data_IF_167115283435
#
_entry.id   IF_167115283435
#
_cell.length_a   1.000
_cell.length_b   1.000
_cell.length_c   1.000
_cell.angle_alpha   90.00
_cell.angle_beta   90.00
_cell.angle_gamma   90.00
#
_symmetry.space_group_name_H-M   'P 1'
#
loop_
_entity.id
_entity.type
_entity.pdbx_description
1 polymer ?
#
# COMPACT_ATOMS: atom_id res chain seq x y z
N UNK A 1 -26.76 -15.36 3.40
CA UNK A 1 -25.78 -14.31 2.68
C UNK A 1 -24.94 -13.40 3.36
N UNK A 2 -23.61 -12.93 3.44
CA UNK A 2 -23.12 -11.96 4.00
C UNK A 2 -23.56 -10.39 3.36
N UNK A 3 -23.73 -9.89 3.87
CA UNK A 3 -24.41 -8.17 3.45
C UNK A 3 -22.59 -7.62 3.25
N UNK A 4 -22.33 -7.54 2.27
CA UNK A 4 -21.26 -6.31 1.37
C UNK A 4 -21.60 -4.99 2.07
N UNK A 5 -20.59 -5.06 3.10
CA UNK A 5 -20.26 -3.32 3.78
C UNK A 5 -20.19 -2.14 2.79
N UNK A 6 -20.77 -1.92 2.04
CA UNK A 6 -20.89 -1.02 0.69
C UNK A 6 -20.42 0.51 1.36
N UNK A 7 -20.90 0.84 2.40
CA UNK A 7 -20.84 2.37 2.67
C UNK A 7 -19.12 3.12 2.99
N UNK A 8 -17.59 1.70 3.30
CA UNK A 8 -16.86 1.83 3.21
C UNK A 8 -16.25 1.84 2.10
N UNK A 9 -16.38 1.19 1.03
CA UNK A 9 -16.10 1.01 -0.49
C UNK A 9 -16.39 2.68 -1.24
N UNK A 10 -17.46 3.09 -1.35
CA UNK A 10 -17.77 4.08 -1.27
C UNK A 10 -16.42 5.54 -0.68
N UNK A 11 -16.38 5.65 0.31
CA UNK A 11 -15.94 6.65 1.18
C UNK A 11 -14.47 6.35 0.80
N UNK A 12 -13.89 5.07 0.41
CA UNK A 12 -12.51 4.98 -0.02
C UNK A 12 -12.20 5.24 -1.19
N UNK A 13 -13.39 5.18 -2.19
CA UNK A 13 -13.31 5.64 -3.40
C UNK A 13 -12.92 7.29 -3.55
N UNK A 14 -13.64 7.60 -2.99
CA UNK A 14 -13.92 9.06 -2.88
C UNK A 14 -12.53 9.53 -2.56
N UNK A 15 -11.99 9.18 -1.29
CA UNK A 15 -10.43 9.41 -0.19
C UNK A 15 -9.46 8.88 -1.80
N UNK A 16 -9.29 7.64 -2.37
CA UNK A 16 -8.60 7.57 -3.04
C UNK A 16 -8.81 8.44 -4.87
N UNK A 17 -9.71 9.10 -5.15
CA UNK A 17 -10.03 10.22 -6.67
C UNK A 17 -9.63 11.22 -6.22
N UNK A 18 -9.68 11.56 -4.20
CA UNK A 18 -8.96 12.75 -3.83
C UNK A 18 -7.51 12.58 -4.09
N UNK A 19 -7.21 11.54 -3.92
CA UNK A 19 -5.29 10.99 -4.12
C UNK A 19 -4.89 11.40 -5.67
N UNK A 20 -4.70 12.27 -6.29
CA UNK A 20 -3.96 11.79 -7.93
C UNK A 20 -3.45 11.31 -8.04
N UNK A 21 -2.69 10.10 -6.87
CA UNK A 21 -1.53 8.98 -6.84
C UNK A 21 -2.33 8.32 -6.30
N UNK A 22 -1.29 7.03 -6.94
CA UNK A 22 -1.72 5.44 -6.46
C UNK A 22 -2.02 4.92 -5.17
N UNK A 23 -2.13 4.44 -4.19
CA UNK A 23 -1.56 4.35 -3.03
C UNK A 23 -0.91 3.03 -2.81
N UNK A 24 -1.15 2.02 -3.33
CA UNK A 24 0.01 0.41 -3.30
C UNK A 24 -0.98 0.00 -4.52
N UNK A 25 0.09 -1.24 -5.03
CA UNK A 25 -0.47 -1.88 -6.21
C UNK A 25 -0.14 -3.71 -5.90
N UNK A 26 -0.76 -3.96 -6.53
CA UNK A 26 -0.74 -5.62 -6.04
C UNK A 26 -0.29 -6.17 -7.55
N UNK A 27 0.53 -7.38 -7.80
CA UNK A 27 0.57 -7.98 -8.87
C UNK A 27 1.04 -9.46 -8.60
N UNK A 28 0.24 -10.30 -9.32
CA UNK A 28 0.08 -11.75 -8.57
C UNK A 28 1.19 -12.70 -9.97
N UNK A 29 1.30 -14.12 -9.32
CA UNK A 29 2.37 -14.72 -10.00
C UNK A 29 2.00 -15.95 -9.47
N UNK A 30 1.86 -17.18 -10.62
CA UNK A 30 1.70 -18.41 -9.98
C UNK A 30 2.20 -19.00 -8.49
N UNK A 31 3.29 -18.50 -8.21
CA UNK A 31 4.32 -18.75 -7.05
C UNK A 31 4.38 -17.62 -5.99
N UNK A 32 4.29 -16.45 -6.56
CA UNK A 32 4.39 -15.38 -5.78
C UNK A 32 3.66 -14.00 -5.84
N UNK A 33 3.04 -13.15 -4.86
CA UNK A 33 2.28 -12.04 -4.67
C UNK A 33 3.51 -11.11 -4.44
N UNK A 34 3.77 -9.81 -5.88
CA UNK A 34 4.18 -8.64 -5.05
C UNK A 34 3.50 -7.43 -4.66
N UNK A 35 3.95 -6.86 -3.95
CA UNK A 35 3.49 -5.71 -3.77
C UNK A 35 4.10 -4.50 -3.78
N UNK A 36 3.36 -3.82 -4.64
CA UNK A 36 4.14 -1.95 -5.08
C UNK A 36 3.93 -1.41 -3.85
N UNK A 37 5.05 -0.74 -2.81
CA UNK A 37 4.30 0.34 -2.35
C UNK A 37 4.27 1.89 -2.88
N UNK A 38 4.87 1.84 -4.76
CA UNK A 38 5.23 3.15 -5.37
C UNK A 38 5.95 4.04 -4.21
N UNK A 39 6.90 3.59 -3.20
CA UNK A 39 7.65 4.87 -2.74
C UNK A 39 8.78 3.98 -2.23
N UNK A 40 10.41 3.77 -2.88
CA UNK A 40 11.24 3.18 -2.44
C UNK A 40 12.19 3.73 -0.96
N UNK A 41 11.79 4.93 -0.95
CA UNK A 41 12.18 5.81 0.59
C UNK A 41 11.59 5.50 1.73
N UNK A 42 10.14 5.25 1.23
CA UNK A 42 9.12 4.40 2.41
C UNK A 42 9.95 2.98 2.82
N UNK A 43 10.12 2.29 1.78
CA UNK A 43 10.38 0.85 2.21
C UNK A 43 12.37 1.19 2.76
N UNK A 44 12.92 1.94 2.38
CA UNK A 44 14.24 2.39 3.24
C UNK A 44 13.91 2.61 4.51
N UNK A 45 13.07 3.40 4.92
CA UNK A 45 12.59 4.16 6.51
C UNK A 45 12.22 2.87 6.84
N UNK A 46 11.70 1.73 6.76
CA UNK A 46 11.18 0.61 7.23
C UNK A 46 11.99 -0.92 7.11
N UNK A 47 13.37 -0.48 6.65
CA UNK A 47 13.90 -1.70 6.68
C UNK A 47 13.71 -2.59 7.77
N UNK A 48 14.11 -1.86 8.97
CA UNK A 48 14.11 -3.05 10.49
C UNK A 48 12.52 -3.67 10.60
N UNK A 49 11.50 -3.42 10.27
CA UNK A 49 10.08 -4.19 9.68
C UNK A 49 10.22 -4.77 8.75
N UNK A 50 10.81 -5.10 8.09
CA UNK A 50 11.04 -5.64 6.61
C UNK A 50 12.05 -6.75 6.47
N UNK A 51 12.93 -7.15 8.21
CA UNK A 51 13.50 -8.02 7.98
C UNK A 51 12.97 -9.20 7.63
N UNK A 52 12.28 -9.81 7.73
CA UNK A 52 11.69 -10.92 7.52
C UNK A 52 11.44 -11.34 6.24
N UNK A 53 11.23 -9.74 5.23
CA UNK A 53 10.34 -9.96 3.96
C UNK A 53 11.13 -9.51 3.29
N UNK A 54 11.46 -10.24 2.19
CA UNK A 54 12.24 -9.90 1.03
C UNK A 54 11.81 -8.98 -0.14
N UNK A 55 12.31 -7.81 -0.16
CA UNK A 55 12.07 -6.96 -1.17
C UNK A 55 13.53 -6.19 -2.28
N UNK A 56 12.48 -5.52 -3.20
CA UNK A 56 13.95 -4.98 -4.08
C UNK A 56 13.35 -3.76 -4.38
N UNK A 57 13.47 -2.64 -4.76
CA UNK A 57 13.17 -1.01 -4.44
C UNK A 57 11.83 -0.93 -3.75
N UNK A 58 11.17 -1.31 -4.07
CA UNK A 58 9.72 -0.62 -3.77
C UNK A 58 8.40 -1.59 -4.21
N UNK A 59 8.85 -3.01 -4.09
CA UNK A 59 8.41 -3.60 -4.36
C UNK A 59 8.82 -4.41 -3.38
N UNK A 60 7.75 -5.36 -2.11
CA UNK A 60 7.94 -6.50 -1.45
C UNK A 60 7.16 -7.76 -2.63
N UNK A 61 7.81 -8.88 -2.21
CA UNK A 61 7.63 -10.33 -2.12
C UNK A 61 7.11 -11.43 -1.66
N UNK A 62 6.04 -11.77 -1.78
CA UNK A 62 5.71 -12.82 -0.92
C UNK A 62 5.33 -13.86 -1.81
N UNK A 63 5.65 -14.99 -0.53
CA UNK A 63 5.38 -16.77 -1.25
C UNK A 63 4.32 -16.71 -1.15
N UNK A 64 3.60 -17.69 -2.72
CA UNK A 64 2.08 -17.76 -2.37
C UNK A 64 2.24 -19.14 -1.72
N UNK A 65 0.79 -18.99 -1.41
CA UNK A 65 0.63 -19.93 0.12
C UNK A 65 0.52 -19.67 1.40
N UNK A 66 1.35 -18.10 1.88
CA UNK A 66 1.28 -18.04 2.95
C UNK A 66 0.88 -16.67 2.93
N UNK A 67 -0.38 -16.00 3.50
CA UNK A 67 -0.98 -14.72 4.05
C UNK A 67 0.52 -13.68 4.17
N UNK A 68 0.14 -12.51 3.69
CA UNK A 68 1.18 -11.65 3.70
C UNK A 68 0.79 -10.72 5.64
N UNK A 69 1.83 -10.35 5.56
CA UNK A 69 1.83 -9.75 7.23
C UNK A 69 0.90 -8.91 7.25
N UNK A 70 -0.72 -8.84 7.90
CA UNK A 70 -1.08 -8.08 7.53
C UNK A 70 -0.99 -6.95 8.37
N UNK A 71 -0.12 -7.16 10.13
CA UNK A 71 0.37 -5.86 10.45
C UNK A 71 1.33 -4.94 10.00
N UNK A 72 2.28 -4.95 8.80
CA UNK A 72 3.02 -4.82 8.02
C UNK A 72 2.03 -3.48 6.83
N UNK A 73 1.19 -4.70 6.13
CA UNK A 73 0.51 -4.34 5.17
C UNK A 73 -0.56 -2.96 5.48
N UNK A 74 -1.02 -3.00 7.04
CA UNK A 74 -1.98 -1.68 7.39
C UNK A 74 -0.49 -0.73 7.97
N UNK A 75 1.13 -0.90 7.81
CA UNK A 75 1.64 0.06 8.36
C UNK A 75 1.98 0.63 7.63
N UNK A 76 2.00 0.20 6.16
CA UNK A 76 2.81 0.78 4.74
C UNK A 76 1.46 1.31 4.29
N UNK A 77 0.55 0.72 4.25
CA UNK A 77 -0.82 1.56 3.74
C UNK A 77 -0.98 3.22 4.33
N UNK A 78 -1.17 2.92 5.69
CA UNK A 78 -0.80 3.85 6.39
C UNK A 78 -0.23 5.02 6.42
N UNK A 79 1.19 4.99 6.05
CA UNK A 79 2.49 5.71 5.38
C UNK A 79 1.91 6.42 4.14
N UNK A 80 1.51 5.45 3.09
CA UNK A 80 1.14 5.67 2.03
C UNK A 80 -0.23 6.94 1.80
N UNK A 81 -0.88 6.60 2.45
CA UNK A 81 -2.07 7.42 2.90
C UNK A 81 -1.78 8.57 3.64
N UNK A 82 -1.04 8.71 4.35
CA UNK A 82 0.11 10.19 5.10
C UNK A 82 0.79 10.90 3.72
N UNK A 83 1.39 10.56 3.12
CA UNK A 83 2.81 11.01 1.76
C UNK A 83 1.73 11.48 1.22
N UNK A 84 0.48 10.84 0.49
CA UNK A 84 -0.45 11.37 -0.26
C UNK A 84 -1.10 12.52 -0.29
N UNK A 85 -1.55 12.38 1.23
CA UNK A 85 -2.13 13.99 1.44
C UNK A 85 -0.88 15.01 1.82
N UNK A 86 -0.01 14.71 2.11
CA UNK A 86 1.29 15.87 2.01
C UNK A 86 1.63 16.64 0.42
N UNK A 87 1.49 15.13 -0.71
CA UNK A 87 1.93 15.44 -1.77
C UNK A 87 0.33 16.33 -2.34
N UNK A 88 -0.69 16.02 -2.00
CA UNK A 88 -2.05 16.42 -2.40
C UNK A 88 -2.05 17.77 -1.78
N UNK A 89 -1.37 18.35 -0.75
CA UNK A 89 -1.28 19.61 0.23
C UNK A 89 -0.44 20.51 -1.03
N UNK A 90 0.58 20.19 -1.45
CA UNK A 90 1.75 20.71 -2.03
C UNK A 90 1.22 20.93 -3.04
N UNK A 91 0.60 20.29 -4.02
CA UNK A 91 -0.17 20.27 -5.20
C UNK A 91 -0.98 22.15 -5.50
N UNK A 92 -2.06 22.02 -3.87
CA UNK A 92 -2.66 22.96 -4.19
C UNK A 92 -2.23 24.57 -4.02
N UNK A 93 -0.61 24.46 -3.14
CA UNK A 93 -0.06 25.60 -3.44
C UNK A 93 0.72 25.86 -4.06
N UNK A 94 0.90 25.13 -5.37
CA UNK A 94 1.65 25.58 -6.43
C UNK A 94 0.81 26.02 -7.11
#
# INVERSE_FOLDING_TARGET
>A
MAKKNTSGVAEFEAYLNAMDHGLVAMGVKKDACSFYTLNPGLVTSMKDALADVPYSGSTLHFVAGEPPPEALIRQIVRARMVENEVRAAKKRKS
#
